data_IF_039778741937
#
_entry.id   IF_039778741937
#
_cell.length_a   1.000
_cell.length_b   1.000
_cell.length_c   1.000
_cell.angle_alpha   90.00
_cell.angle_beta   90.00
_cell.angle_gamma   90.00
#
_symmetry.space_group_name_H-M   'P 1'
#
loop_
_entity.id
_entity.type
_entity.pdbx_description
1 polymer ?
#
# COMPACT_ATOMS: atom_id res chain seq x y z
N UNK A 1 1.25 15.81 -12.41
CA UNK A 1 2.72 16.04 -13.17
C UNK A 1 2.79 14.72 -13.49
N UNK A 2 3.56 14.68 -15.04
CA UNK A 2 3.36 13.44 -15.45
C UNK A 2 4.97 12.53 -15.70
N UNK A 3 4.87 11.61 -15.78
CA UNK A 3 6.26 10.57 -14.81
C UNK A 3 6.86 10.20 -16.59
N UNK A 4 7.60 11.09 -17.13
CA UNK A 4 8.30 11.03 -18.70
C UNK A 4 8.64 10.04 -18.93
N UNK A 5 8.23 9.42 -20.07
CA UNK A 5 8.78 8.49 -20.82
C UNK A 5 8.23 6.86 -19.77
N UNK A 6 6.97 7.51 -18.93
CA UNK A 6 5.95 5.93 -18.66
C UNK A 6 4.75 5.83 -19.34
N UNK A 7 4.63 5.15 -20.18
CA UNK A 7 3.38 3.94 -20.62
C UNK A 7 2.43 3.46 -19.79
N UNK A 8 2.81 2.70 -18.88
CA UNK A 8 2.00 1.99 -18.37
C UNK A 8 2.19 2.15 -16.57
N UNK A 9 1.24 1.84 -15.45
CA UNK A 9 2.04 1.33 -14.57
C UNK A 9 1.10 0.74 -13.09
N UNK A 10 1.49 0.03 -12.39
CA UNK A 10 0.81 -0.70 -11.48
C UNK A 10 1.50 -0.67 -10.31
N UNK A 11 1.08 -0.65 -9.18
CA UNK A 11 0.93 -0.78 -8.03
C UNK A 11 0.12 -1.31 -6.82
N UNK A 12 0.96 -1.87 -5.66
CA UNK A 12 0.02 -2.47 -4.72
C UNK A 12 1.05 -1.32 -3.51
N UNK A 13 0.44 -0.66 -3.09
CA UNK A 13 0.98 0.38 -1.69
C UNK A 13 0.14 0.51 -0.54
N UNK A 14 1.00 1.28 0.40
CA UNK A 14 0.17 1.39 1.65
C UNK A 14 0.79 3.13 2.24
N UNK A 15 0.05 3.76 3.06
CA UNK A 15 0.63 4.95 3.39
C UNK A 15 0.28 5.04 4.95
N UNK A 16 1.13 5.54 5.42
CA UNK A 16 1.06 6.26 6.67
C UNK A 16 -0.14 6.43 7.68
N UNK A 17 -0.90 7.83 6.95
CA UNK A 17 -1.95 8.27 7.35
C UNK A 17 -3.20 7.41 7.38
N UNK A 18 -3.41 5.88 6.47
CA UNK A 18 -4.16 5.00 6.98
C UNK A 18 -3.58 3.43 6.82
N UNK A 19 -2.15 3.52 7.40
CA UNK A 19 -2.10 2.48 7.18
C UNK A 19 -2.47 0.90 7.49
N UNK A 20 -3.84 1.03 7.56
CA UNK A 20 -4.80 -0.34 7.48
C UNK A 20 -5.09 -0.37 5.96
N UNK A 21 -4.88 0.06 5.55
CA UNK A 21 -5.60 -0.14 3.64
C UNK A 21 -4.64 -0.29 2.95
N UNK A 22 -4.48 -1.43 2.10
CA UNK A 22 -3.64 -1.44 0.97
C UNK A 22 -4.49 -1.41 -0.30
N UNK A 23 -3.22 -0.07 -1.18
CA UNK A 23 -4.34 0.23 -1.77
C UNK A 23 -3.71 -0.13 -3.29
N UNK A 24 -4.51 0.26 -4.34
CA UNK A 24 -4.28 -0.43 -5.77
C UNK A 24 -3.97 0.88 -6.95
N UNK A 25 -2.88 0.99 -7.34
CA UNK A 25 -2.41 2.12 -8.44
C UNK A 25 -2.30 1.73 -9.48
N UNK A 26 -3.39 2.28 -10.58
CA UNK A 26 -3.45 1.58 -12.69
C UNK A 26 -3.26 2.81 -12.90
N UNK A 27 -1.95 2.85 -13.76
CA UNK A 27 -1.71 3.71 -15.03
C UNK A 27 -1.93 3.28 -16.14
N UNK A 28 -2.47 4.03 -17.36
CA UNK A 28 -2.40 3.30 -18.88
C UNK A 28 -2.57 4.84 -19.56
N UNK A 29 -1.54 5.08 -20.23
CA UNK A 29 -1.58 6.95 -20.97
C UNK A 29 -1.95 7.72 -19.90
N UNK A 30 -2.97 8.44 -20.87
CA UNK A 30 -3.49 9.77 -19.60
C UNK A 30 -4.46 9.40 -18.52
N UNK A 31 -4.73 8.24 -18.17
CA UNK A 31 -5.96 7.73 -17.41
C UNK A 31 -4.92 6.87 -16.13
N UNK A 32 -5.61 7.53 -14.87
CA UNK A 32 -4.66 7.48 -13.66
C UNK A 32 -6.03 6.70 -12.78
N UNK A 33 -5.88 5.67 -11.95
CA UNK A 33 -6.82 5.05 -10.76
C UNK A 33 -6.34 4.68 -9.48
N UNK A 34 -6.67 4.83 -8.74
CA UNK A 34 -6.80 4.56 -7.33
C UNK A 34 -7.84 4.08 -6.48
N UNK A 35 -7.44 3.17 -5.70
CA UNK A 35 -8.52 2.05 -5.02
C UNK A 35 -8.24 1.44 -3.85
N UNK A 36 -9.00 1.30 -2.85
CA UNK A 36 -8.76 0.65 -1.68
C UNK A 36 -9.04 -1.04 -1.99
N UNK A 37 -8.10 -1.97 -1.63
CA UNK A 37 -8.41 -3.28 -2.15
C UNK A 37 -8.72 -4.75 -0.96
N UNK A 38 -8.70 -3.51 -0.03
CA UNK A 38 -8.71 -4.30 1.16
C UNK A 38 -7.96 -3.51 2.64
N UNK A 39 -7.93 -4.83 3.79
CA UNK A 39 -7.07 -4.17 4.73
C UNK A 39 -5.67 -5.21 4.75
N UNK A 40 -4.62 -4.81 5.13
CA UNK A 40 -3.27 -5.66 5.56
C UNK A 40 -3.55 -6.32 6.89
N UNK A 41 -3.38 -7.82 6.69
CA UNK A 41 -3.61 -8.63 7.74
C UNK A 41 -3.01 -8.16 9.29
N UNK A 42 -1.59 -7.49 9.33
CA UNK A 42 -1.11 -6.41 10.21
C UNK A 42 -2.14 -5.12 10.62
N UNK A 43 -3.45 -5.27 10.11
CA UNK A 43 -4.35 -4.24 10.47
C UNK A 43 -5.86 -5.00 11.04
N UNK A 44 -6.04 -6.48 10.95
CA UNK A 44 -6.64 -8.05 11.42
C UNK A 44 -6.60 -7.81 12.83
N UNK A 45 -7.21 -7.58 13.96
CA UNK A 45 -7.39 -8.25 15.55
C UNK A 45 -6.51 -9.98 15.10
N UNK A 46 -6.08 -10.69 15.64
CA UNK A 46 -5.33 -11.92 15.69
C UNK A 46 -6.71 -12.51 15.76
N UNK A 47 -7.58 -12.91 16.93
CA UNK A 47 -8.84 -13.51 16.80
C UNK A 47 -10.06 -13.12 15.19
N UNK A 48 -9.64 -12.64 14.54
CA UNK A 48 -10.37 -12.71 12.96
C UNK A 48 -9.45 -13.35 12.21
N UNK A 49 -8.29 -13.19 12.38
CA UNK A 49 -7.68 -13.93 11.30
C UNK A 49 -8.20 -15.30 10.60
N UNK A 50 -9.08 -16.37 11.35
CA UNK A 50 -9.52 -17.33 10.66
C UNK A 50 -8.53 -18.58 10.22
N UNK A 51 -7.13 -18.22 10.10
CA UNK A 51 -6.03 -19.27 9.83
C UNK A 51 -5.75 -20.24 11.01
N UNK A 52 -5.70 -21.90 10.17
CA UNK A 52 -5.08 -23.07 10.80
C UNK A 52 -3.73 -22.50 11.58
N UNK A 53 -3.15 -23.41 12.59
CA UNK A 53 -1.95 -23.30 13.12
C UNK A 53 -1.00 -23.78 12.26
N UNK A 54 0.07 -22.37 11.85
CA UNK A 54 1.18 -22.51 10.99
C UNK A 54 1.10 -21.57 9.57
N UNK A 55 -0.38 -21.33 9.57
CA UNK A 55 -0.58 -20.72 8.62
C UNK A 55 -1.02 -19.49 8.60
N UNK A 56 -0.99 -19.09 10.03
CA UNK A 56 -1.38 -17.50 10.46
C UNK A 56 0.15 -16.40 8.91
N UNK A 57 -1.10 -15.42 9.14
CA UNK A 57 -0.16 -14.25 8.15
C UNK A 57 1.39 -14.24 8.72
N UNK A 58 1.30 -13.58 10.11
CA UNK A 58 2.50 -13.63 10.96
C UNK A 58 3.73 -14.44 10.70
N UNK A 59 3.69 -15.94 10.46
CA UNK A 59 4.24 -17.05 9.81
C UNK A 59 4.74 -17.09 8.61
N UNK A 60 3.86 -16.24 7.79
CA UNK A 60 4.85 -16.27 6.16
C UNK A 60 5.62 -15.42 5.80
N UNK A 61 6.75 -15.58 5.63
CA UNK A 61 7.91 -15.46 4.42
C UNK A 61 7.47 -13.40 4.47
N UNK A 62 8.06 -12.99 4.93
CA UNK A 62 7.98 -11.28 4.34
C UNK A 62 7.08 -10.74 5.29
N UNK A 63 7.23 -11.34 6.22
CA UNK A 63 6.15 -10.40 7.89
C UNK A 63 7.12 -9.71 8.49
N UNK A 64 7.28 -8.38 8.62
CA UNK A 64 8.28 -7.31 9.30
C UNK A 64 7.54 -7.08 10.67
N UNK A 65 8.45 -7.38 11.61
CA UNK A 65 8.38 -6.98 12.82
C UNK A 65 7.22 -6.46 12.84
N UNK A 66 7.97 -5.11 12.74
CA UNK A 66 6.79 -3.18 12.72
C UNK A 66 5.72 -3.16 11.89
N UNK A 67 5.86 -3.69 10.79
CA UNK A 67 4.92 -2.91 9.60
C UNK A 67 3.93 -4.70 9.61
N UNK A 68 4.33 -6.15 9.64
CA UNK A 68 3.65 -6.61 9.15
C UNK A 68 4.13 -6.99 7.96
N UNK A 69 2.52 -7.44 7.14
CA UNK A 69 2.52 -7.73 5.92
C UNK A 69 2.62 -6.45 4.74
N UNK A 70 2.56 -5.42 5.35
CA UNK A 70 2.55 -4.61 4.80
C UNK A 70 3.94 -4.19 3.66
N UNK A 71 3.31 -3.79 2.56
CA UNK A 71 5.17 -3.96 1.48
C UNK A 71 4.44 -3.24 0.46
N UNK A 72 5.37 -2.27 -0.32
CA UNK A 72 4.98 -1.58 -1.35
C UNK A 72 5.88 -2.35 -2.85
N UNK A 73 4.96 -2.81 -4.05
CA UNK A 73 5.57 -3.56 -5.22
C UNK A 73 4.69 -2.52 -6.37
N UNK A 74 5.40 -1.83 -7.07
CA UNK A 74 5.58 -0.97 -7.90
C UNK A 74 6.11 -1.55 -9.41
N UNK A 75 5.52 -1.27 -10.40
CA UNK A 75 5.71 -1.36 -11.53
C UNK A 75 6.03 0.05 -12.73
N UNK A 76 6.61 0.07 -13.61
CA UNK A 76 6.30 1.40 -14.60
C UNK A 76 7.07 0.32 -15.44
N UNK A 77 5.95 0.74 -16.66
CA UNK A 77 6.36 0.42 -18.41
C UNK A 77 6.68 1.77 -18.74
N UNK A 78 7.74 1.38 -19.59
CA UNK A 78 7.52 3.07 -20.68
C UNK A 78 9.26 2.53 -21.04
N UNK A 79 9.58 3.86 -21.98
CA UNK A 79 10.55 3.99 -23.03
C UNK A 79 11.43 5.32 -22.62
N UNK A 80 12.57 5.45 -22.53
CA UNK A 80 13.37 6.53 -22.32
C UNK A 80 13.01 6.99 -20.69
N UNK A 81 12.72 6.29 -19.64
CA UNK A 81 12.38 6.41 -18.52
C UNK A 81 13.61 6.79 -17.72
N UNK A 82 13.63 7.16 -16.44
CA UNK A 82 14.81 7.98 -16.09
C UNK A 82 14.48 6.99 -14.29
N UNK A 83 15.29 6.05 -14.33
CA UNK A 83 15.01 4.48 -13.16
C UNK A 83 15.39 5.88 -11.82
N UNK A 84 16.28 6.65 -11.90
CA UNK A 84 17.17 7.27 -10.45
C UNK A 84 16.42 8.28 -10.39
N UNK A 85 15.55 8.98 -11.09
CA UNK A 85 14.70 9.97 -11.08
C UNK A 85 13.53 9.70 -10.56
N UNK A 86 13.18 8.83 -10.44
CA UNK A 86 12.48 7.53 -10.43
C UNK A 86 12.14 7.43 -9.28
N UNK A 87 13.11 6.31 -8.68
CA UNK A 87 13.32 5.92 -7.59
C UNK A 87 13.60 7.18 -6.72
N UNK A 88 14.25 8.32 -6.76
CA UNK A 88 14.27 9.51 -6.06
C UNK A 88 13.16 9.91 -5.96
N UNK A 89 12.29 10.01 -7.01
CA UNK A 89 10.89 10.86 -6.08
C UNK A 89 9.92 9.88 -5.24
N UNK A 90 10.41 8.23 -5.38
CA UNK A 90 9.20 7.28 -4.30
C UNK A 90 9.89 7.47 -3.04
N UNK A 91 11.90 7.45 -3.16
CA UNK A 91 12.21 8.08 -1.78
C UNK A 91 11.82 8.89 -0.67
N UNK A 92 11.40 10.09 -1.62
CA UNK A 92 10.89 11.59 -0.92
C UNK A 92 9.74 11.22 -0.19
N UNK A 93 9.10 10.05 -0.73
CA UNK A 93 7.57 10.03 -0.13
C UNK A 93 7.56 9.17 1.29
N UNK A 94 8.92 8.28 1.65
CA UNK A 94 9.05 7.31 2.48
C UNK A 94 9.28 8.68 4.14
N UNK A 95 8.71 7.91 4.95
CA UNK A 95 8.63 8.53 6.24
C UNK A 95 10.38 9.05 6.99
N UNK A 96 10.50 9.67 7.53
CA UNK A 96 11.76 9.83 8.28
C UNK A 96 11.61 8.58 8.81
N UNK A 97 13.09 7.60 9.47
CA UNK A 97 12.98 6.45 10.42
C UNK A 97 12.49 6.72 11.44
N UNK A 98 12.69 8.16 11.88
CA UNK A 98 12.31 8.77 14.05
C UNK A 98 10.50 8.58 13.86
N UNK A 99 10.08 8.94 12.38
CA UNK A 99 8.79 8.83 12.43
C UNK A 99 8.25 7.21 11.89
N UNK A 100 8.79 6.76 11.40
CA UNK A 100 8.57 5.49 10.67
C UNK A 100 8.48 4.45 12.00
N UNK A 101 9.64 4.48 12.76
CA UNK A 101 9.56 3.76 14.06
C UNK A 101 8.62 4.36 15.36
N UNK A 102 8.14 5.50 16.01
CA UNK A 102 6.87 6.14 16.18
C UNK A 102 6.01 5.26 16.18
N UNK A 103 5.35 5.70 17.74
CA UNK A 103 3.52 5.20 17.62
C UNK A 103 2.74 5.44 16.45
N UNK A 104 2.09 4.37 15.78
CA UNK A 104 1.37 4.38 14.40
C UNK A 104 0.27 4.94 14.77
N UNK A 105 -0.31 5.76 15.98
CA UNK A 105 -1.20 7.09 16.15
C UNK A 105 -0.45 8.01 15.73
N UNK A 106 0.90 8.45 15.70
CA UNK A 106 1.56 9.46 15.43
C UNK A 106 1.23 9.31 13.73
N UNK A 107 1.00 8.37 12.94
CA UNK A 107 0.56 8.24 11.59
C UNK A 107 -0.54 8.81 10.88
N UNK A 108 -1.66 8.30 11.87
CA UNK A 108 -3.49 8.89 11.45
C UNK A 108 -3.72 10.32 11.62
N UNK A 109 -2.39 10.82 12.05
CA UNK A 109 -2.49 12.91 12.27
C UNK A 109 -2.23 13.29 10.98
N UNK A 110 -1.29 12.27 9.99
CA UNK A 110 -1.07 12.69 8.69
C UNK A 110 -2.06 12.65 7.30
N UNK A 111 -2.24 13.75 6.48
CA UNK A 111 -3.19 14.00 5.85
C UNK A 111 -3.46 12.84 4.61
N UNK A 112 -4.51 11.86 4.54
CA UNK A 112 -4.89 11.33 3.47
C UNK A 112 -5.14 11.53 1.71
N UNK A 113 -4.27 11.53 0.98
CA UNK A 113 -4.62 12.19 -0.09
C UNK A 113 -5.85 11.02 -0.79
N UNK A 114 -5.86 9.50 -0.55
CA UNK A 114 -6.57 8.84 -1.12
C UNK A 114 -7.84 7.88 -0.65
N UNK A 115 -8.61 7.10 -1.20
CA UNK A 115 -9.51 6.95 -0.89
C UNK A 115 -10.28 6.18 0.32
N UNK A 116 -10.97 6.31 1.06
CA UNK A 116 -11.31 5.19 1.97
C UNK A 116 -11.63 3.88 2.18
N UNK A 117 -11.60 3.43 2.35
CA UNK A 117 -12.19 1.93 2.57
C UNK A 117 -13.36 1.90 2.27
N UNK A 118 -13.49 1.33 0.63
CA UNK A 118 -14.81 0.69 0.28
C UNK A 118 -15.07 -0.93 0.77
N UNK A 119 -16.16 -0.91 2.00
CA UNK A 119 -16.52 -2.43 1.96
C UNK A 119 -17.64 -2.28 0.79
N UNK A 120 -17.24 -3.46 -0.08
CA UNK A 120 -17.76 -3.50 -0.75
C UNK A 120 -19.99 -4.34 -0.01
N UNK A 121 -20.95 -3.60 -0.03
CA UNK A 121 -22.05 -4.31 0.89
C UNK A 121 -22.60 -5.70 0.04
N UNK A 122 -22.17 -5.68 -1.05
CA UNK A 122 -22.99 -6.77 -1.75
C UNK A 122 -22.02 -8.53 -1.67
N UNK A 123 -22.48 -8.90 -0.77
CA UNK A 123 -22.10 -10.59 -0.51
C UNK A 123 -23.72 -10.83 0.26
N UNK A 124 -24.46 -10.06 0.11
CA UNK A 124 -25.99 -10.58 0.44
C UNK A 124 -26.94 -10.90 -0.85
N UNK A 125 -26.47 -12.05 -1.60
CA UNK A 125 -27.63 -12.53 -3.19
C UNK A 125 -26.58 -13.96 -3.05
N UNK A 126 -26.94 -14.56 -2.20
CA UNK A 126 -26.61 -16.31 -2.49
C UNK A 126 -28.34 -16.46 -2.66
#
# INVERSE_FOLDING_TARGET
>A
ENWRGVLRSKCFFWVAADHRIAYEWAQAGGINEVKSTGMWWAAVPREHWGHPEGQRPDQRPGWHPRFGDRTQQVVFIGQQMSEAAMRARLDACLLDERLAYADSKAWAALPNPFPELELDSDEESA
#
